data_IF_639679227934
#
_entry.id   IF_639679227934
#
_cell.length_a   1.000
_cell.length_b   1.000
_cell.length_c   1.000
_cell.angle_alpha   90.00
_cell.angle_beta   90.00
_cell.angle_gamma   90.00
#
_symmetry.space_group_name_H-M   'P 1'
#
loop_
_entity.id
_entity.type
_entity.pdbx_description
1 polymer ?
#
# COMPACT_ATOMS: atom_id res chain seq x y z
N UNK A 1 -33.58 -21.09 -6.22
CA UNK A 1 -32.78 -22.07 -5.98
C UNK A 1 -31.03 -20.89 -6.11
N UNK A 2 -30.41 -20.58 -5.22
CA UNK A 2 -29.45 -19.98 -5.81
C UNK A 2 -28.56 -19.28 -3.97
N UNK A 3 -27.41 -20.71 -4.03
CA UNK A 3 -26.82 -20.53 -2.96
C UNK A 3 -25.35 -20.13 -3.32
N UNK A 4 -24.67 -19.29 -2.49
CA UNK A 4 -23.37 -18.77 -2.29
C UNK A 4 -23.45 -17.60 -1.54
N UNK A 5 -23.49 -17.93 0.09
CA UNK A 5 -22.97 -16.44 0.75
C UNK A 5 -21.60 -16.46 0.84
N UNK A 6 -21.75 -15.13 0.85
CA UNK A 6 -20.52 -14.69 1.35
C UNK A 6 -20.11 -14.12 2.52
N UNK A 7 -19.84 -14.72 3.42
CA UNK A 7 -19.88 -14.69 4.90
C UNK A 7 -18.78 -15.77 5.78
N UNK A 8 -18.10 -16.51 4.76
CA UNK A 8 -16.40 -16.73 5.37
C UNK A 8 -15.55 -15.90 4.81
N UNK A 9 -14.87 -14.99 4.98
CA UNK A 9 -13.80 -14.33 5.15
C UNK A 9 -13.53 -14.12 6.15
N UNK A 10 -12.97 -14.82 7.08
CA UNK A 10 -12.41 -15.03 8.61
C UNK A 10 -11.43 -13.90 8.39
N UNK A 11 -11.19 -12.60 9.35
CA UNK A 11 -10.10 -11.70 9.17
C UNK A 11 -8.72 -12.43 10.14
N UNK A 12 -9.32 -13.36 11.17
CA UNK A 12 -8.84 -14.10 11.98
C UNK A 12 -7.62 -14.80 11.31
N UNK A 13 -7.42 -15.66 10.06
CA UNK A 13 -6.58 -16.59 9.84
C UNK A 13 -5.37 -15.92 9.28
N UNK A 14 -5.52 -14.47 8.47
CA UNK A 14 -4.38 -13.98 8.20
C UNK A 14 -3.45 -13.28 9.38
N UNK A 15 -4.29 -13.12 10.48
CA UNK A 15 -3.81 -12.74 11.86
C UNK A 15 -2.99 -14.06 12.47
N UNK A 16 -3.19 -15.09 12.57
CA UNK A 16 -2.72 -15.78 13.39
C UNK A 16 -1.40 -16.72 12.58
N UNK A 17 -1.20 -16.20 11.39
CA UNK A 17 0.01 -16.56 10.87
C UNK A 17 0.82 -15.65 11.41
N UNK A 18 0.80 -14.60 12.49
CA UNK A 18 2.21 -13.36 12.70
C UNK A 18 2.61 -14.32 14.49
N UNK A 19 1.98 -15.19 14.97
CA UNK A 19 2.72 -15.82 16.33
C UNK A 19 3.11 -17.33 16.14
N UNK A 20 3.95 -17.36 15.91
CA UNK A 20 4.67 -18.78 15.48
C UNK A 20 6.04 -19.10 16.22
N UNK A 21 6.07 -17.93 17.32
CA UNK A 21 7.13 -17.52 18.27
C UNK A 21 7.04 -18.12 19.70
N UNK A 22 5.59 -18.33 20.00
CA UNK A 22 5.80 -19.15 21.50
C UNK A 22 6.64 -20.47 21.79
N UNK A 23 7.89 -20.55 22.40
CA UNK A 23 8.37 -21.04 22.77
C UNK A 23 7.98 -21.68 24.21
N UNK A 24 7.54 -22.84 24.73
CA UNK A 24 7.96 -23.40 26.33
C UNK A 24 8.55 -24.31 25.97
N UNK A 25 9.39 -24.15 27.51
CA UNK A 25 9.73 -24.66 28.39
C UNK A 25 10.73 -24.45 29.75
N UNK A 26 10.40 -24.18 31.33
CA UNK A 26 11.14 -25.02 31.95
C UNK A 26 10.53 -25.78 33.08
N UNK A 27 10.67 -27.12 33.38
CA UNK A 27 10.68 -28.15 34.57
C UNK A 27 9.50 -29.18 34.85
N UNK A 28 9.78 -29.81 34.63
CA UNK A 28 9.78 -31.23 35.36
C UNK A 28 8.34 -31.62 35.77
N UNK A 29 8.09 -33.30 35.09
CA UNK A 29 8.32 -34.43 35.98
C UNK A 29 8.05 -35.88 35.24
N UNK A 30 8.88 -36.65 35.71
CA UNK A 30 9.34 -38.01 34.30
C UNK A 30 7.96 -38.72 35.03
N UNK A 31 7.35 -40.00 33.75
CA UNK A 31 7.18 -41.37 33.71
C UNK A 31 6.62 -41.90 32.10
N UNK A 32 7.98 -42.63 31.95
CA UNK A 32 7.79 -44.03 31.48
C UNK A 32 7.10 -44.46 30.12
N UNK A 33 6.64 -45.02 29.18
CA UNK A 33 6.28 -46.17 29.00
C UNK A 33 6.09 -46.02 27.00
N UNK A 34 6.93 -46.66 26.81
CA UNK A 34 7.09 -47.74 25.37
C UNK A 34 5.90 -47.68 24.21
N UNK A 35 6.74 -47.67 23.14
CA UNK A 35 6.68 -48.80 21.98
C UNK A 35 5.95 -48.55 21.12
N UNK A 36 5.85 -48.76 19.75
CA UNK A 36 5.49 -49.57 18.51
C UNK A 36 5.06 -48.64 17.25
N UNK A 37 6.11 -48.89 16.47
CA UNK A 37 5.89 -49.32 14.84
C UNK A 37 4.53 -49.42 14.04
N UNK A 38 4.93 -49.08 12.80
CA UNK A 38 4.79 -49.67 11.14
C UNK A 38 3.98 -48.10 10.63
N UNK A 39 4.17 -47.65 9.06
CA UNK A 39 4.42 -48.68 7.97
C UNK A 39 2.94 -49.18 7.00
N UNK A 40 3.35 -48.42 5.65
CA UNK A 40 2.48 -48.83 4.75
C UNK A 40 1.59 -47.21 4.29
N UNK A 41 1.48 -46.81 3.26
CA UNK A 41 1.79 -47.26 1.49
C UNK A 41 0.26 -48.19 0.74
N UNK A 42 0.35 -47.48 -0.33
CA UNK A 42 -0.58 -47.88 -1.57
C UNK A 42 -1.91 -47.35 -1.45
N UNK A 43 -2.05 -46.55 -3.07
CA UNK A 43 -2.04 -46.61 -4.02
C UNK A 43 -3.68 -47.02 -4.89
N UNK A 44 -3.50 -46.14 -5.95
CA UNK A 44 -4.33 -46.17 -7.28
C UNK A 44 -5.24 -46.02 -7.91
N UNK A 45 -5.83 -45.35 -9.00
CA UNK A 45 -6.55 -45.89 -9.67
C UNK A 45 -7.73 -45.55 -10.12
N UNK A 46 -8.01 -44.34 -10.75
CA UNK A 46 -8.66 -44.12 -12.30
C UNK A 46 -10.33 -44.54 -12.68
N UNK A 47 -11.10 -44.36 -12.46
CA UNK A 47 -11.80 -44.23 -13.94
C UNK A 47 -13.06 -42.83 -14.75
N UNK A 48 -12.43 -43.17 -15.65
CA UNK A 48 -13.21 -41.81 -17.34
C UNK A 48 -15.13 -42.03 -17.18
N UNK A 49 -15.96 -41.00 -17.42
CA UNK A 49 -16.57 -41.16 -18.10
C UNK A 49 -16.79 -39.79 -18.97
N UNK A 50 -17.08 -39.59 -20.74
CA UNK A 50 -17.32 -38.90 -21.97
C UNK A 50 -18.51 -38.57 -21.60
N UNK A 51 -19.02 -37.61 -22.25
CA UNK A 51 -19.75 -37.14 -22.74
C UNK A 51 -19.77 -35.57 -23.79
N UNK A 52 -20.36 -36.04 -24.78
CA UNK A 52 -19.69 -34.81 -26.02
C UNK A 52 -20.87 -33.46 -26.23
N UNK A 53 -20.69 -32.53 -26.68
CA UNK A 53 -21.44 -32.01 -27.46
C UNK A 53 -21.23 -30.07 -27.58
N UNK A 54 -21.18 -29.55 -28.27
CA UNK A 54 -21.86 -28.02 -28.91
C UNK A 54 -21.30 -26.84 -29.13
N UNK A 55 -20.72 -26.51 -30.22
CA UNK A 55 -20.28 -24.65 -30.07
C UNK A 55 -21.19 -24.27 -30.22
N UNK A 56 -21.36 -23.08 -30.17
CA UNK A 56 -21.52 -21.95 -31.22
C UNK A 56 -20.66 -20.70 -31.69
N UNK A 57 -20.58 -20.11 -32.75
CA UNK A 57 -20.23 -19.09 -33.77
C UNK A 57 -20.51 -17.22 -33.16
N UNK A 58 -19.79 -16.64 -33.54
CA UNK A 58 -19.39 -15.54 -33.36
C UNK A 58 -20.70 -14.28 -33.35
N UNK A 59 -20.83 -13.28 -32.40
CA UNK A 59 -21.52 -12.26 -32.84
C UNK A 59 -20.68 -11.05 -33.18
N UNK A 60 -21.34 -10.41 -34.30
CA UNK A 60 -20.54 -8.94 -34.72
C UNK A 60 -20.35 -7.66 -33.93
N UNK A 61 -19.44 -7.44 -33.97
CA UNK A 61 -19.57 -5.75 -33.21
C UNK A 61 -20.03 -4.80 -34.34
N UNK A 62 -20.77 -4.10 -34.29
CA UNK A 62 -20.75 -2.30 -34.64
C UNK A 62 -19.47 -1.42 -34.23
N UNK A 63 -19.86 -0.38 -34.60
CA UNK A 63 -18.75 0.48 -34.60
C UNK A 63 -19.24 1.83 -34.34
N UNK A 64 -18.61 2.63 -34.67
CA UNK A 64 -18.71 4.14 -34.27
C UNK A 64 -18.87 4.82 -33.00
N UNK A 65 -18.23 6.07 -32.00
CA UNK A 65 -17.21 7.04 -32.55
C UNK A 65 -16.81 7.56 -32.12
N UNK A 66 -15.52 8.66 -32.51
CA UNK A 66 -14.57 9.34 -32.02
C UNK A 66 -15.20 10.36 -31.15
N UNK A 67 -14.37 10.54 -30.07
CA UNK A 67 -13.67 12.12 -30.12
C UNK A 67 -12.03 12.45 -29.40
N UNK A 68 -11.82 13.13 -30.37
CA UNK A 68 -10.48 13.65 -29.60
C UNK A 68 -10.45 15.17 -28.65
N UNK A 69 -9.86 14.91 -28.08
CA UNK A 69 -9.53 16.65 -27.35
C UNK A 69 -8.62 16.84 -27.43
N UNK A 70 -8.29 18.37 -27.61
CA UNK A 70 -6.99 18.64 -28.43
C UNK A 70 -6.13 18.96 -26.94
N UNK A 71 -4.54 19.01 -27.00
CA UNK A 71 -3.58 19.55 -26.58
C UNK A 71 -3.86 21.19 -26.53
N UNK A 72 -4.46 21.89 -25.57
CA UNK A 72 -3.57 23.25 -25.31
C UNK A 72 -4.15 23.63 -24.27
N UNK A 73 -3.17 24.82 -23.78
CA UNK A 73 -3.19 25.68 -22.77
C UNK A 73 -2.53 25.59 -21.43
N UNK A 74 -1.16 25.52 -21.20
CA UNK A 74 -0.64 26.27 -20.19
C UNK A 74 0.92 26.33 -20.83
N UNK A 75 1.43 27.28 -20.98
CA UNK A 75 2.59 27.59 -21.33
C UNK A 75 3.05 28.76 -20.30
N UNK A 76 4.27 28.43 -19.49
CA UNK A 76 4.87 29.37 -18.45
C UNK A 76 6.22 29.44 -19.15
N UNK A 77 6.30 31.31 -18.86
CA UNK A 77 7.96 31.62 -19.46
C UNK A 77 8.70 31.77 -18.29
N UNK A 78 10.24 30.97 -18.48
CA UNK A 78 11.35 31.20 -17.68
C UNK A 78 11.85 29.92 -17.50
N UNK A 79 12.91 29.61 -18.54
CA UNK A 79 14.22 28.67 -18.50
C UNK A 79 14.69 28.86 -19.30
N UNK A 80 16.24 28.87 -19.34
CA UNK A 80 17.19 29.15 -20.56
C UNK A 80 17.12 27.42 -21.04
N UNK A 81 17.16 27.93 -23.04
CA UNK A 81 17.26 26.21 -23.40
C UNK A 81 19.40 26.46 -23.80
N UNK A 82 19.51 24.90 -23.40
CA UNK A 82 20.85 24.75 -23.82
C UNK A 82 20.62 24.37 -25.44
N UNK A 83 21.76 24.88 -26.01
CA UNK A 83 22.10 24.32 -27.22
C UNK A 83 21.88 23.28 -27.99
N UNK A 84 20.50 22.99 -28.80
CA UNK A 84 20.75 21.76 -29.10
C UNK A 84 21.89 21.11 -30.46
N UNK A 85 22.32 20.34 -30.43
CA UNK A 85 23.42 19.16 -31.05
C UNK A 85 22.32 19.19 -32.65
N UNK A 86 23.12 19.52 -33.86
CA UNK A 86 22.79 19.09 -34.62
C UNK A 86 23.22 17.45 -34.82
N UNK A 87 22.51 16.09 -35.37
CA UNK A 87 23.22 15.50 -35.84
C UNK A 87 23.95 15.36 -36.61
N UNK A 88 24.72 14.69 -36.69
CA UNK A 88 25.74 14.17 -38.08
C UNK A 88 25.38 13.16 -38.96
N UNK A 89 25.16 12.65 -40.23
CA UNK A 89 25.05 11.99 -40.34
C UNK A 89 25.58 11.17 -40.98
N UNK A 90 25.52 9.86 -39.83
CA UNK A 90 26.08 8.30 -39.36
C UNK A 90 25.16 7.66 -38.94
N UNK A 91 24.88 6.36 -39.87
CA UNK A 91 23.54 5.43 -39.17
C UNK A 91 24.05 4.42 -38.11
N UNK A 92 24.16 4.95 -36.77
CA UNK A 92 24.46 4.06 -35.77
C UNK A 92 23.08 3.87 -34.72
N UNK A 93 22.11 4.63 -34.63
CA UNK A 93 20.82 4.23 -33.74
C UNK A 93 19.52 3.51 -34.77
N UNK A 94 19.56 2.60 -35.59
CA UNK A 94 18.63 1.99 -35.64
C UNK A 94 18.70 0.69 -35.35
N UNK A 95 18.74 0.30 -33.95
CA UNK A 95 18.05 -0.77 -33.09
C UNK A 95 18.07 -0.49 -31.57
N UNK A 96 17.59 0.74 -31.41
CA UNK A 96 17.20 0.88 -30.06
C UNK A 96 15.22 0.23 -30.65
N UNK A 97 14.79 -0.49 -31.04
CA UNK A 97 13.75 -1.30 -30.49
C UNK A 97 13.73 -1.20 -29.11
N UNK A 98 12.32 -0.38 -28.91
CA UNK A 98 11.49 -0.15 -27.74
C UNK A 98 10.74 -1.64 -27.70
N UNK A 99 11.24 -2.63 -26.71
CA UNK A 99 10.94 -3.73 -26.60
C UNK A 99 9.34 -3.59 -26.84
N UNK A 100 9.51 -4.57 -28.29
CA UNK A 100 7.99 -4.68 -28.14
C UNK A 100 6.86 -5.35 -27.60
N UNK A 101 6.33 -5.23 -26.62
CA UNK A 101 5.02 -6.12 -25.83
C UNK A 101 5.02 -7.46 -26.45
N UNK A 102 5.86 -8.01 -25.78
CA UNK A 102 5.99 -9.47 -24.93
C UNK A 102 4.11 -9.69 -24.78
N UNK A 103 3.26 -9.53 -25.81
CA UNK A 103 2.29 -10.50 -25.13
C UNK A 103 2.76 -11.83 -24.39
N UNK A 104 3.16 -11.77 -23.47
CA UNK A 104 2.91 -12.63 -22.22
C UNK A 104 1.34 -12.58 -21.29
N UNK A 105 0.52 -13.80 -21.34
CA UNK A 105 -0.81 -14.23 -21.07
C UNK A 105 -0.18 -13.51 -19.85
N UNK A 106 -0.84 -12.15 -19.85
CA UNK A 106 -0.76 -11.40 -18.55
C UNK A 106 -2.16 -11.20 -18.05
N UNK A 107 -2.21 -12.43 -17.24
CA UNK A 107 -3.32 -12.37 -15.66
C UNK A 107 -2.64 -11.58 -15.10
N UNK A 108 -2.68 -10.52 -14.12
CA UNK A 108 -2.56 -9.76 -13.49
C UNK A 108 -2.13 -10.77 -12.19
N UNK A 109 -0.89 -10.94 -11.97
CA UNK A 109 -0.58 -11.46 -11.00
C UNK A 109 -1.09 -11.25 -9.95
N UNK A 110 -1.56 -11.98 -9.05
CA UNK A 110 -2.50 -11.92 -7.84
C UNK A 110 -0.86 -11.25 -6.96
N UNK A 111 -0.81 -10.50 -5.75
CA UNK A 111 -0.12 -10.29 -4.58
C UNK A 111 0.68 -11.58 -4.01
N UNK A 112 -0.18 -12.20 -3.91
CA UNK A 112 0.29 -13.93 -3.55
C UNK A 112 1.06 -14.93 -4.76
N UNK A 113 0.82 -14.25 -5.95
CA UNK A 113 2.20 -14.85 -6.58
C UNK A 113 3.55 -14.09 -6.62
N UNK A 114 3.52 -12.91 -6.21
CA UNK A 114 4.98 -12.17 -5.93
C UNK A 114 5.57 -12.89 -4.72
N UNK A 115 4.67 -14.02 -3.69
CA UNK A 115 5.33 -14.45 -2.65
C UNK A 115 6.61 -14.71 -2.61
N UNK A 116 6.51 -15.56 -3.60
CA UNK A 116 7.99 -16.95 -4.52
C UNK A 116 9.43 -16.43 -4.92
N UNK A 117 8.80 -15.34 -6.08
CA UNK A 117 9.93 -14.85 -5.97
C UNK A 117 10.78 -13.37 -5.08
N UNK A 118 9.72 -12.89 -4.45
CA UNK A 118 10.00 -12.07 -2.71
C UNK A 118 10.83 -12.75 -2.00
N UNK A 119 10.18 -14.00 -1.88
CA UNK A 119 11.14 -15.09 -0.78
C UNK A 119 11.90 -15.43 -0.92
N UNK A 120 12.75 -15.45 -2.32
CA UNK A 120 13.97 -15.87 -3.48
C UNK A 120 14.99 -14.70 -3.34
N UNK A 121 14.41 -13.26 -3.20
CA UNK A 121 14.75 -12.34 -3.42
C UNK A 121 15.63 -11.62 -1.95
N UNK A 122 14.61 -12.39 -0.55
CA UNK A 122 14.87 -12.21 0.52
C UNK A 122 16.13 -13.38 1.31
N UNK A 123 15.90 -14.77 0.68
CA UNK A 123 16.74 -14.99 0.80
C UNK A 123 18.52 -15.55 0.39
N UNK A 124 18.56 -14.69 -1.29
CA UNK A 124 19.32 -14.01 -1.45
C UNK A 124 20.25 -13.24 -0.64
N UNK A 125 19.14 -12.07 0.31
CA UNK A 125 19.78 -10.92 0.67
C UNK A 125 20.89 -11.65 2.41
N UNK A 126 19.56 -12.39 2.78
CA UNK A 126 20.35 -13.50 3.63
C UNK A 126 22.04 -13.58 3.66
N UNK A 127 22.17 -14.88 2.91
CA UNK A 127 22.87 -15.20 2.03
C UNK A 127 24.20 -14.22 1.86
N UNK A 128 23.53 -13.33 1.58
CA UNK A 128 24.65 -12.09 1.02
C UNK A 128 25.24 -11.35 2.47
N UNK A 129 24.48 -11.48 3.30
CA UNK A 129 24.78 -10.96 4.93
C UNK A 129 25.77 -11.31 5.68
N UNK A 130 26.05 -13.10 4.97
CA UNK A 130 26.68 -13.90 5.88
C UNK A 130 26.02 -14.65 6.64
N UNK A 131 24.85 -15.02 6.57
CA UNK A 131 23.52 -15.52 7.10
C UNK A 131 23.64 -17.23 6.78
N UNK A 132 23.74 -18.11 7.32
CA UNK A 132 23.15 -19.48 6.78
C UNK A 132 21.56 -19.43 6.84
N UNK A 133 20.64 -19.19 5.65
CA UNK A 133 19.35 -19.79 5.63
C UNK A 133 18.67 -20.55 5.89
N UNK A 134 19.69 -21.77 6.09
CA UNK A 134 19.02 -22.89 6.72
C UNK A 134 18.94 -23.64 7.93
N UNK A 135 19.58 -22.63 8.95
CA UNK A 135 19.35 -22.36 10.21
C UNK A 135 17.55 -22.32 10.49
N UNK A 136 17.51 -22.78 11.62
CA UNK A 136 16.42 -23.16 12.21
C UNK A 136 15.35 -21.80 12.24
N UNK A 137 16.16 -20.70 12.78
CA UNK A 137 15.49 -19.48 12.60
C UNK A 137 15.43 -19.04 11.61
N UNK A 138 15.72 -19.02 10.61
CA UNK A 138 15.48 -18.50 9.41
C UNK A 138 15.20 -19.30 7.98
N UNK A 139 14.68 -20.43 8.47
CA UNK A 139 13.47 -21.22 7.20
C UNK A 139 12.75 -20.94 6.74
N UNK A 140 11.82 -20.55 7.97
CA UNK A 140 10.20 -19.23 7.06
C UNK A 140 10.71 -17.83 6.92
N UNK A 141 11.90 -17.41 7.49
CA UNK A 141 12.05 -15.48 7.34
C UNK A 141 11.93 -15.11 5.57
N UNK A 142 12.21 -15.94 4.87
CA UNK A 142 12.13 -15.22 3.35
C UNK A 142 10.50 -15.15 3.51
N UNK A 143 10.05 -15.95 3.23
CA UNK A 143 8.30 -16.54 2.83
C UNK A 143 8.29 -14.91 3.85
N UNK A 144 8.05 -14.90 5.10
CA UNK A 144 7.63 -14.49 6.28
C UNK A 144 7.72 -12.75 5.33
N UNK A 145 9.15 -12.61 5.43
CA UNK A 145 9.73 -11.28 4.85
C UNK A 145 9.35 -10.93 3.89
N UNK A 146 8.87 -11.61 2.72
CA UNK A 146 8.07 -10.96 1.63
C UNK A 146 6.54 -11.27 2.01
N UNK A 147 5.81 -11.53 2.54
CA UNK A 147 4.72 -11.75 3.09
C UNK A 147 4.08 -10.08 4.05
N UNK A 148 4.88 -9.83 4.78
CA UNK A 148 5.12 -8.27 5.21
C UNK A 148 5.40 -7.25 5.00
N UNK A 149 6.22 -7.50 3.71
CA UNK A 149 6.37 -6.41 2.88
C UNK A 149 5.81 -6.26 1.94
N UNK A 150 4.73 -7.28 1.21
CA UNK A 150 3.70 -7.08 0.46
C UNK A 150 2.53 -6.40 1.47
N UNK A 151 2.46 -6.92 2.84
CA UNK A 151 1.72 -5.68 3.72
C UNK A 151 1.78 -4.55 4.14
N UNK A 152 2.97 -4.17 4.07
CA UNK A 152 3.32 -2.62 4.61
C UNK A 152 3.93 -1.84 3.00
N UNK A 153 2.95 -2.32 1.65
CA UNK A 153 2.46 -1.91 0.65
C UNK A 153 1.62 -2.11 -0.15
N UNK A 154 0.64 -2.77 0.66
CA UNK A 154 -0.87 -2.93 0.39
C UNK A 154 -1.71 -1.39 -0.28
N UNK A 155 -1.26 -0.63 0.05
CA UNK A 155 -2.10 0.54 -0.03
C UNK A 155 -1.83 0.79 -1.30
N UNK A 156 -1.21 0.14 -2.39
CA UNK A 156 -1.08 0.71 -3.43
C UNK A 156 -2.33 -0.20 -4.02
N UNK A 157 -2.86 -1.45 -3.89
CA UNK A 157 -4.36 -2.08 -4.56
C UNK A 157 -5.38 -1.03 -4.37
N UNK A 158 -5.54 -0.27 -2.78
CA UNK A 158 -6.74 0.09 -2.96
C UNK A 158 -7.15 1.34 -3.29
N UNK A 159 -8.48 1.47 -3.81
CA UNK A 159 -8.76 2.98 -4.31
C UNK A 159 -9.53 3.83 -3.42
N UNK A 160 -9.74 4.79 -3.24
CA UNK A 160 -10.42 5.70 -2.53
C UNK A 160 -11.59 5.63 -2.66
N UNK A 161 -12.32 5.29 -3.53
CA UNK A 161 -13.71 4.80 -3.74
C UNK A 161 -13.99 3.65 -2.93
N UNK A 162 -13.52 2.82 -2.76
CA UNK A 162 -13.62 1.47 -2.51
C UNK A 162 -13.52 1.28 -0.36
N UNK A 163 -12.43 2.74 -0.18
CA UNK A 163 -12.32 2.99 0.89
C UNK A 163 -13.13 3.34 1.37
N UNK A 164 -14.12 4.96 1.31
CA UNK A 164 -14.66 5.79 1.34
C UNK A 164 -16.40 4.96 1.68
N UNK A 165 -16.71 3.92 0.98
CA UNK A 165 -18.07 3.09 0.86
C UNK A 165 -19.09 3.42 0.96
N UNK A 166 -19.52 5.08 0.17
CA UNK A 166 -20.22 5.67 0.37
C UNK A 166 -20.53 6.34 1.55
N UNK A 167 -19.57 6.27 2.70
CA UNK A 167 -19.60 6.68 4.46
C UNK A 167 -19.85 8.21 3.95
N UNK A 168 -20.11 9.31 3.21
CA UNK A 168 -20.62 10.03 3.28
C UNK A 168 -21.94 11.00 3.62
N UNK A 169 -22.14 11.73 4.51
CA UNK A 169 -23.34 11.92 5.30
C UNK A 169 -23.68 13.48 4.96
N UNK A 170 -24.97 13.47 4.36
CA UNK A 170 -25.12 15.12 4.12
C UNK A 170 -25.88 15.28 6.07
N UNK A 171 -25.04 16.55 6.44
CA UNK A 171 -25.32 16.85 7.67
C UNK A 171 -24.96 18.79 7.38
N UNK A 172 -25.73 19.50 8.44
CA UNK A 172 -25.84 20.56 8.37
C UNK A 172 -24.85 21.18 9.18
N UNK A 173 -23.53 20.92 8.79
CA UNK A 173 -22.13 21.23 9.82
C UNK A 173 -21.48 22.14 8.78
N UNK A 174 -20.95 23.25 9.86
CA UNK A 174 -19.96 24.15 8.81
C UNK A 174 -18.66 24.48 9.80
N UNK A 175 -18.32 24.18 11.05
CA UNK A 175 -17.68 24.17 11.66
C UNK A 175 -16.24 23.19 11.64
N UNK A 176 -15.30 23.56 12.35
CA UNK A 176 -14.21 22.27 12.04
C UNK A 176 -14.25 21.24 12.77
N UNK A 177 -14.18 20.07 11.82
CA UNK A 177 -14.13 18.48 12.32
C UNK A 177 -12.53 18.29 11.93
N UNK A 178 -12.27 17.73 13.34
CA UNK A 178 -10.94 17.36 13.67
C UNK A 178 -10.80 15.64 14.35
N UNK A 179 -9.79 15.08 13.79
CA UNK A 179 -9.18 13.42 13.91
C UNK A 179 -8.05 13.84 14.23
N UNK A 180 -7.75 13.93 15.12
CA UNK A 180 -5.88 13.90 16.02
C UNK A 180 -5.94 12.36 16.51
N UNK A 181 -4.15 12.30 16.10
CA UNK A 181 -3.48 11.35 16.89
C UNK A 181 -3.86 10.00 16.42
N UNK A 182 -4.09 9.89 15.30
CA UNK A 182 -3.90 8.69 14.47
C UNK A 182 -2.78 8.28 14.16
N UNK A 183 -2.71 6.84 14.54
CA UNK A 183 -1.35 6.31 14.61
C UNK A 183 -0.92 5.91 12.65
N UNK A 184 -0.22 5.96 12.61
CA UNK A 184 0.62 5.79 10.93
C UNK A 184 1.90 5.20 11.42
N UNK A 185 1.84 4.14 10.28
CA UNK A 185 2.94 3.33 9.80
C UNK A 185 3.36 3.48 8.68
N UNK A 186 4.79 3.24 7.89
CA UNK A 186 4.99 3.99 6.16
C UNK A 186 6.22 3.66 6.59
N UNK A 187 6.81 3.77 4.88
CA UNK A 187 8.49 2.97 4.68
C UNK A 187 8.85 3.83 3.81
N UNK A 188 10.17 4.31 4.25
CA UNK A 188 11.21 5.36 3.73
C UNK A 188 11.53 4.77 2.17
N UNK A 189 10.85 5.67 1.12
CA UNK A 189 11.33 4.42 -0.01
C UNK A 189 13.13 4.72 -0.30
N UNK A 190 13.34 5.56 0.21
CA UNK A 190 15.03 5.65 0.28
C UNK A 190 15.89 4.42 0.29
N UNK A 191 15.23 3.60 1.57
CA UNK A 191 16.61 2.58 2.84
C UNK A 191 15.24 1.68 2.52
N UNK A 192 13.90 1.41 2.28
CA UNK A 192 13.05 0.56 2.51
C UNK A 192 13.05 0.47 4.46
N UNK A 193 12.74 0.97 5.14
CA UNK A 193 13.44 1.15 6.76
C UNK A 193 11.96 2.28 7.18
N UNK A 194 11.28 1.87 7.80
CA UNK A 194 9.94 2.32 8.53
C UNK A 194 10.26 3.66 8.59
N UNK A 195 9.35 4.57 8.80
CA UNK A 195 8.81 5.72 9.76
C UNK A 195 7.55 5.74 10.25
N UNK A 196 7.42 5.74 11.65
CA UNK A 196 6.09 5.84 12.14
C UNK A 196 5.72 7.19 12.70
N UNK A 197 4.18 7.28 13.01
CA UNK A 197 4.29 8.44 14.21
C UNK A 197 2.84 8.80 14.67
N UNK A 198 1.94 10.00 14.26
CA UNK A 198 0.82 10.78 14.14
C UNK A 198 0.67 11.42 12.92
N UNK A 199 -0.94 11.02 12.39
CA UNK A 199 -1.58 12.03 11.79
C UNK A 199 -2.84 13.08 12.28
N UNK A 200 -2.60 13.91 12.08
CA UNK A 200 -3.68 15.10 12.49
C UNK A 200 -4.66 15.83 11.58
N UNK A 201 -5.93 15.36 11.15
CA UNK A 201 -6.49 16.01 10.04
C UNK A 201 -7.25 16.96 10.55
N UNK A 202 -7.44 18.07 10.14
CA UNK A 202 -8.55 18.76 10.15
C UNK A 202 -9.15 19.09 9.06
N UNK A 203 -10.80 19.31 8.84
CA UNK A 203 -11.74 19.87 7.75
C UNK A 203 -12.49 20.54 8.08
N UNK A 204 -13.17 21.64 7.22
CA UNK A 204 -14.39 22.57 7.37
C UNK A 204 -15.37 22.19 6.70
N UNK A 205 -16.59 21.11 6.61
CA UNK A 205 -17.09 20.68 6.02
C UNK A 205 -18.17 22.06 5.21
N UNK A 206 -18.82 21.83 3.97
CA UNK A 206 -19.48 22.04 3.23
C UNK A 206 -20.75 21.46 2.96
N UNK A 207 -21.92 21.26 4.17
CA UNK A 207 -22.89 19.89 3.85
C UNK A 207 -22.54 18.46 3.91
N UNK A 208 -21.23 18.48 3.52
CA UNK A 208 -21.00 17.10 3.30
C UNK A 208 -20.04 16.44 4.58
N UNK A 209 -20.20 15.73 5.85
CA UNK A 209 -19.15 14.95 6.44
C UNK A 209 -18.79 13.38 6.17
N UNK A 210 -17.36 13.59 6.46
CA UNK A 210 -16.43 12.37 6.01
C UNK A 210 -17.20 11.45 7.52
N UNK A 211 -17.38 10.08 7.39
CA UNK A 211 -17.19 8.92 8.61
C UNK A 211 -15.85 8.87 8.91
N UNK A 212 -15.66 9.63 10.85
CA UNK A 212 -14.54 9.39 11.21
C UNK A 212 -13.72 8.25 10.80
N UNK A 213 -13.94 7.25 10.88
CA UNK A 213 -13.26 5.65 10.75
C UNK A 213 -12.66 5.82 9.08
N UNK A 214 -13.12 6.76 7.68
CA UNK A 214 -13.16 6.95 6.97
C UNK A 214 -11.79 7.53 6.63
N UNK A 215 -11.38 9.11 7.57
CA UNK A 215 -10.18 9.27 7.93
C UNK A 215 -9.08 8.64 7.96
N UNK A 216 -8.95 7.64 8.92
CA UNK A 216 -7.83 6.57 9.55
C UNK A 216 -7.81 5.65 7.98
N UNK A 217 -8.73 5.37 7.55
CA UNK A 217 -8.29 4.54 5.81
C UNK A 217 -7.94 5.22 5.04
N UNK A 218 -7.90 6.66 5.13
CA UNK A 218 -7.47 7.59 4.24
C UNK A 218 -5.78 7.23 4.02
N UNK A 219 -5.70 7.87 5.61
CA UNK A 219 -4.29 7.11 6.29
C UNK A 219 -3.58 6.18 5.39
N UNK A 220 -4.00 5.13 6.04
CA UNK A 220 -3.81 3.91 5.52
C UNK A 220 -3.31 3.55 4.07
N UNK A 221 -4.04 3.52 3.51
CA UNK A 221 -4.32 4.08 1.81
C UNK A 221 -2.73 4.19 0.97
N UNK A 222 -2.45 5.60 1.85
CA UNK A 222 -1.17 5.87 1.43
C UNK A 222 0.14 5.98 2.51
N UNK A 223 0.03 5.34 3.63
CA UNK A 223 1.03 5.76 4.38
C UNK A 223 1.71 3.45 4.10
N UNK A 224 0.47 2.64 3.50
CA UNK A 224 0.77 1.17 3.42
C UNK A 224 1.43 1.13 1.58
N UNK A 225 2.68 2.39 1.63
CA UNK A 225 3.46 2.47 0.51
C UNK A 225 4.86 2.77 0.36
N UNK A 226 5.53 2.63 -0.58
CA UNK A 226 6.88 3.53 -0.34
C UNK A 226 6.78 5.01 -0.19
N UNK A 227 7.33 5.73 0.95
CA UNK A 227 7.29 6.99 0.53
C UNK A 227 8.35 7.85 1.38
N UNK A 228 7.95 9.45 0.76
CA UNK A 228 8.21 10.10 1.71
C UNK A 228 7.35 10.98 2.55
N UNK A 229 7.63 11.39 3.57
CA UNK A 229 6.73 12.28 4.65
C UNK A 229 6.05 13.59 3.42
N UNK A 230 6.33 14.13 3.09
CA UNK A 230 5.84 15.26 2.84
C UNK A 230 5.04 15.37 1.71
N UNK A 231 5.10 13.55 0.40
CA UNK A 231 4.53 13.52 -0.50
C UNK A 231 2.97 12.81 0.44
N UNK A 232 3.40 11.91 1.77
CA UNK A 232 2.33 11.14 2.16
C UNK A 232 1.32 12.54 2.76
N UNK A 233 2.05 13.62 3.42
CA UNK A 233 0.57 14.64 4.11
C UNK A 233 0.28 15.15 2.78
N UNK A 234 0.73 15.31 1.67
CA UNK A 234 -0.13 15.83 0.66
C UNK A 234 -1.23 15.03 0.15
N UNK A 235 -0.63 13.73 -0.14
CA UNK A 235 -2.02 12.54 -0.05
C UNK A 235 -3.01 12.89 0.41
N UNK A 236 -3.33 12.70 1.78
CA UNK A 236 -3.88 12.96 2.86
C UNK A 236 -4.63 13.70 2.47
N UNK A 237 -4.34 14.84 2.43
CA UNK A 237 -5.05 15.97 2.33
C UNK A 237 -5.61 16.43 1.02
N UNK A 238 -5.37 15.78 -0.36
CA UNK A 238 -5.65 15.39 -1.49
C UNK A 238 -6.86 14.82 -1.39
N UNK A 239 -6.89 13.62 -0.97
CA UNK A 239 -7.47 12.51 -0.82
C UNK A 239 -9.26 13.08 -0.21
N UNK A 240 -8.89 13.77 0.94
CA UNK A 240 -10.04 14.33 1.95
C UNK A 240 -10.43 14.95 1.37
N UNK A 241 -9.95 16.16 0.12
CA UNK A 241 -10.44 17.34 -0.75
C UNK A 241 -11.15 16.51 -1.11
N UNK A 242 -10.68 15.71 -2.05
CA UNK A 242 -11.15 14.93 -3.21
C UNK A 242 -13.24 14.00 -2.81
N UNK A 243 -12.85 13.73 -1.71
CA UNK A 243 -13.88 12.47 -1.16
C UNK A 243 -15.56 13.59 -0.74
N UNK A 244 -14.87 14.95 -0.19
CA UNK A 244 -15.96 15.47 0.46
C UNK A 244 -16.46 17.07 0.25
N UNK A 245 -14.95 17.60 -0.53
CA UNK A 245 -15.34 18.87 -1.15
C UNK A 245 -15.46 20.09 0.00
N UNK A 246 -14.77 19.89 0.65
CA UNK A 246 -14.58 20.84 1.91
C UNK A 246 -14.29 21.80 1.64
N UNK A 247 -14.12 23.02 2.39
CA UNK A 247 -14.13 24.40 2.22
C UNK A 247 -12.84 24.47 2.66
N UNK A 248 -12.33 23.51 3.82
CA UNK A 248 -10.81 23.28 3.41
C UNK A 248 -10.54 22.25 4.12
N UNK A 249 -8.80 21.55 4.12
CA UNK A 249 -8.66 20.80 5.06
C UNK A 249 -6.94 20.94 5.50
N UNK A 250 -6.76 20.57 6.32
CA UNK A 250 -5.23 20.42 6.89
C UNK A 250 -4.73 19.30 7.42
N UNK A 251 -3.76 18.63 7.16
CA UNK A 251 -3.44 17.52 7.72
C UNK A 251 -1.55 17.75 8.12
N UNK A 252 -1.53 17.65 9.32
CA UNK A 252 -0.31 17.58 10.01
C UNK A 252 0.76 15.84 10.20
N UNK A 253 1.61 15.87 9.98
CA UNK A 253 2.04 14.67 10.29
C UNK A 253 3.46 14.55 10.96
N UNK A 254 3.66 13.94 12.73
CA UNK A 254 4.50 14.13 12.85
C UNK A 254 5.02 12.94 13.18
N UNK A 255 6.24 12.72 12.69
CA UNK A 255 6.74 11.03 12.15
C UNK A 255 8.24 10.85 12.95
N UNK A 256 9.06 9.61 13.41
CA UNK A 256 9.79 9.31 13.55
C UNK A 256 10.59 8.18 12.47
N UNK A 257 11.60 8.73 11.75
CA UNK A 257 12.39 7.88 10.75
C UNK A 257 13.41 7.27 10.96
N UNK A 258 13.16 5.92 10.85
CA UNK A 258 14.10 4.95 11.53
C UNK A 258 15.61 4.97 11.07
N UNK A 259 15.59 5.11 9.67
CA UNK A 259 16.56 5.60 8.87
C UNK A 259 17.68 6.48 9.70
N UNK A 260 17.06 7.76 10.22
CA UNK A 260 17.79 8.36 11.12
C UNK A 260 18.09 8.33 12.42
N UNK A 261 17.40 7.26 13.37
CA UNK A 261 17.80 6.52 14.41
C UNK A 261 18.96 5.59 14.68
N UNK A 262 18.36 4.48 13.33
CA UNK A 262 19.47 3.18 13.52
C UNK A 262 20.31 2.70 13.27
N UNK A 263 20.46 4.22 12.17
CA UNK A 263 21.67 4.26 11.28
C UNK A 263 21.89 5.55 10.68
N UNK A 264 23.31 5.98 10.17
CA UNK A 264 23.61 7.18 9.46
C UNK A 264 23.83 8.31 10.94
N UNK A 265 23.05 9.12 11.09
CA UNK A 265 23.40 10.04 12.29
C UNK A 265 23.08 10.22 13.74
N UNK A 266 21.88 8.73 13.61
CA UNK A 266 21.68 8.09 14.73
C UNK A 266 21.26 9.08 15.84
N UNK A 267 20.28 9.87 15.27
CA UNK A 267 19.22 11.40 16.40
C UNK A 267 18.13 10.27 16.82
N UNK A 268 17.92 9.54 18.16
CA UNK A 268 16.97 9.31 18.67
C UNK A 268 16.28 10.13 19.02
N UNK A 269 16.60 11.42 19.46
CA UNK A 269 15.19 12.07 19.93
C UNK A 269 14.65 13.07 18.46
N UNK A 270 15.10 12.58 17.56
CA UNK A 270 14.78 13.85 16.19
C UNK A 270 13.57 13.57 15.67
N UNK A 271 12.58 14.36 15.33
CA UNK A 271 11.30 14.28 14.75
C UNK A 271 10.71 15.00 13.53
N UNK A 272 10.44 14.53 12.67
CA UNK A 272 10.02 15.34 11.63
C UNK A 272 9.00 15.59 11.64
N UNK A 273 7.99 17.07 10.99
CA UNK A 273 6.66 17.37 11.38
C UNK A 273 6.75 17.97 9.72
N UNK A 274 5.95 17.65 9.36
CA UNK A 274 5.00 18.14 7.99
C UNK A 274 3.62 18.51 7.83
N UNK A 275 3.15 19.41 6.94
CA UNK A 275 2.04 19.84 6.71
C UNK A 275 1.53 20.54 5.45
N UNK A 276 0.31 19.77 5.48
CA UNK A 276 -0.20 20.41 3.99
C UNK A 276 -1.86 21.56 4.47
N UNK A 277 -1.83 22.38 4.20
CA UNK A 277 -3.39 23.20 4.09
C UNK A 277 -3.52 24.06 2.99
N UNK A 278 -5.11 23.35 2.61
CA UNK A 278 -5.73 23.68 1.52
C UNK A 278 -7.12 24.30 1.85
N UNK A 279 -7.89 25.27 0.72
CA UNK A 279 -8.81 25.81 0.79
C UNK A 279 -8.41 27.03 2.01
N UNK A 280 -9.22 27.00 2.75
CA UNK A 280 -10.01 28.33 4.20
C UNK A 280 -8.58 27.87 4.83
N UNK A 281 -7.86 26.75 5.64
CA UNK A 281 -6.57 26.48 6.26
C UNK A 281 -5.52 27.20 5.89
N UNK A 282 -5.14 27.08 4.02
CA UNK A 282 -4.05 28.06 3.83
C UNK A 282 -4.50 29.80 3.74
N UNK A 283 -5.52 29.99 3.13
CA UNK A 283 -5.92 31.31 3.22
C UNK A 283 -6.19 32.04 3.99
N UNK A 284 -7.09 31.52 5.05
CA UNK A 284 -7.37 32.46 6.62
C UNK A 284 -6.45 31.72 7.46
N UNK A 285 -5.21 32.73 8.14
CA UNK A 285 -4.53 32.66 9.71
C UNK A 285 -5.15 32.35 10.87
N UNK A 286 -6.39 32.31 10.84
CA UNK A 286 -6.83 32.45 11.79
C UNK A 286 -7.59 30.84 11.84
N UNK A 287 -8.38 30.87 11.30
CA UNK A 287 -8.75 29.00 11.28
C UNK A 287 -7.15 27.98 11.48
N UNK A 288 -6.68 28.38 10.65
CA UNK A 288 -4.67 27.82 10.84
C UNK A 288 -4.42 27.49 11.98
N UNK A 289 -4.47 28.56 12.64
CA UNK A 289 -4.04 28.85 14.07
C UNK A 289 -4.70 28.38 14.90
N UNK A 290 -6.17 27.99 14.88
CA UNK A 290 -7.34 27.36 15.48
C UNK A 290 -7.11 26.18 15.71
N UNK A 291 -6.50 25.37 14.39
CA UNK A 291 -6.19 24.05 14.36
C UNK A 291 -4.98 23.49 14.44
N UNK A 292 -4.07 24.56 14.25
CA UNK A 292 -2.81 24.27 15.49
C UNK A 292 -2.59 23.99 16.64
N UNK A 293 -3.43 24.63 17.35
CA UNK A 293 -3.59 24.36 18.84
C UNK A 293 -4.46 23.40 19.10
N UNK A 294 -5.55 23.02 18.52
CA UNK A 294 -5.89 21.33 18.61
C UNK A 294 -5.09 20.46 18.06
N UNK A 295 -4.25 20.33 17.81
CA UNK A 295 -3.26 19.77 17.43
C UNK A 295 -2.35 19.43 18.56
N UNK A 296 -1.71 20.58 19.14
CA UNK A 296 -1.13 20.41 19.85
C UNK A 296 -1.34 20.43 21.46
N UNK A 297 -2.81 20.62 22.02
CA UNK A 297 -3.50 20.24 23.08
C UNK A 297 -3.36 18.79 23.61
N UNK A 298 -2.43 18.74 24.27
CA UNK A 298 -2.86 17.64 25.25
C UNK A 298 -3.89 17.00 26.16
#
# INVERSE_FOLDING_TARGET
>A
MSKYDVSDFDADELNHAIDDTNFPNSHLTLASISSANNINDDENEDSRRQTASSMPMPVKRNGHISKSFSDDVFDVPGTPKTPRSIPTPGNWHEKCTFHHDLELDHRPSTREDLISDMANSYRMLLSSLGENPNRQGLLKTPERAAKAMLYFTKGYDQSLEEALNGAIFDEDHDEMVMVKDIEMFSMCEHHLVPFYGKVSIGYIPCKKILGLSKLARIVEIFSRRLQVQERLTKQIAVAVTQAVQPSGVAVIIEGVHMCMVMRGVSKTQSKTVTSTMLGVFRDDPKTREEFLNLARSK
#
